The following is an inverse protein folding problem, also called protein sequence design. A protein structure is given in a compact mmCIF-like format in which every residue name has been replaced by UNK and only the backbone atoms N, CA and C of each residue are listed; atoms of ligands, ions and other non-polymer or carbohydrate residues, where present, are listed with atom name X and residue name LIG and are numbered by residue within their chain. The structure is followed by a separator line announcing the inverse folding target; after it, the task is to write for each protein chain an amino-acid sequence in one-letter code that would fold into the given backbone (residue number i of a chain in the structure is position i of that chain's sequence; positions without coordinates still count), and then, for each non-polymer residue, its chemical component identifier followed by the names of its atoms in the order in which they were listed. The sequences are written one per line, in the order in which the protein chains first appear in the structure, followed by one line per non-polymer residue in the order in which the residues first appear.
data_IF_608081482977
#
_entry.id   IF_608081482977
#
_cell.length_a   1.000
_cell.length_b   1.000
_cell.length_c   1.000
_cell.angle_alpha   90.00
_cell.angle_beta   90.00
_cell.angle_gamma   90.00
#
_symmetry.space_group_name_H-M   'P 1'
#
loop_
_entity.id
_entity.type
_entity.pdbx_description
1 polymer ?
#
# COMPACT_ATOMS: atom_id res chain seq x y z
N UNK A 1 -12.54 2.68 4.92
CA UNK A 1 -11.94 2.57 4.00
C UNK A 1 -10.81 3.55 3.69
N UNK A 2 -9.93 2.96 2.73
CA UNK A 2 -8.53 3.36 2.58
C UNK A 2 -8.55 3.50 0.95
N UNK A 3 -7.73 4.62 1.09
CA UNK A 3 -7.20 5.51 -0.21
C UNK A 3 -5.64 5.40 -0.82
N UNK A 4 -5.29 5.00 -1.37
CA UNK A 4 -3.62 4.96 -2.10
C UNK A 4 -3.09 4.29 -0.31
N UNK A 5 -2.13 4.70 -0.15
CA UNK A 5 -1.38 4.40 0.93
C UNK A 5 -2.37 3.78 2.27
N UNK A 6 -3.22 4.55 2.54
CA UNK A 6 -4.17 4.56 3.59
C UNK A 6 -5.09 2.81 3.12
N UNK A 7 -4.90 2.24 2.32
CA UNK A 7 -4.92 0.88 2.06
C UNK A 7 -3.76 -0.08 2.72
N UNK A 8 -3.01 0.52 2.92
CA UNK A 8 -2.11 -0.43 3.92
C UNK A 8 -2.67 -0.57 5.40
N UNK A 9 -2.93 0.79 5.55
CA UNK A 9 -3.69 0.72 6.92
C UNK A 9 -4.96 -0.64 7.02
N UNK A 10 -5.88 -0.20 6.21
CA UNK A 10 -6.89 -1.10 6.14
C UNK A 10 -6.30 -3.02 6.04
N UNK A 11 -5.70 -3.10 5.18
CA UNK A 11 -4.84 -4.42 5.13
C UNK A 11 -4.00 -4.74 6.59
N UNK A 12 -3.63 -3.83 6.98
CA UNK A 12 -2.33 -3.83 8.06
C UNK A 12 -3.59 -4.46 9.47
N UNK A 13 -4.67 -3.43 9.71
CA UNK A 13 -5.86 -3.95 10.16
C UNK A 13 -6.25 -4.76 10.49
N UNK A 14 -6.81 -5.44 9.20
CA UNK A 14 -7.39 -6.65 8.73
C UNK A 14 -6.55 -8.07 9.54
N UNK A 15 -5.22 -7.64 9.33
CA UNK A 15 -4.35 -8.98 8.65
C UNK A 15 -3.43 -9.28 9.89
N UNK A 16 -3.14 -8.08 11.31
CA UNK A 16 -1.95 -8.50 11.97
C UNK A 16 -2.73 -8.93 13.27
N UNK A 17 -2.05 -9.68 14.26
CA UNK A 17 -2.26 -10.00 15.20
C UNK A 17 -3.36 -9.06 16.25
N UNK A 18 -4.64 -9.62 16.93
CA UNK A 18 -5.20 -8.35 17.51
C UNK A 18 -5.47 -8.68 19.12
N UNK A 19 -4.61 -8.00 20.40
CA UNK A 19 -3.90 -7.29 20.10
C UNK A 19 -2.44 -7.66 19.47
N UNK A 20 -1.70 -6.40 18.80
CA UNK A 20 -0.17 -6.93 18.46
C UNK A 20 0.59 -7.50 19.42
N UNK A 21 0.93 -8.81 19.47
CA UNK A 21 1.86 -9.29 20.30
C UNK A 21 3.28 -8.75 20.49
N UNK A 22 3.99 -7.80 19.22
CA UNK A 22 5.34 -7.42 19.35
C UNK A 22 5.62 -6.20 20.19
N UNK A 23 6.51 -6.79 21.22
CA UNK A 23 6.83 -5.29 22.15
C UNK A 23 6.92 -3.86 21.14
N UNK A 24 6.40 -2.64 22.09
CA UNK A 24 6.46 -1.86 22.10
C UNK A 24 8.09 -1.17 20.89
N UNK A 25 8.02 -0.55 19.55
CA UNK A 25 9.41 -0.83 18.99
C UNK A 25 10.19 0.22 19.95
N UNK A 26 11.63 0.44 19.89
CA UNK A 26 12.68 1.07 20.13
C UNK A 26 12.50 2.71 19.98
N UNK A 27 11.70 3.09 18.64
CA UNK A 27 11.70 4.42 18.16
C UNK A 27 10.55 5.15 18.54
N UNK A 28 9.05 3.93 19.34
CA UNK A 28 8.10 4.77 20.02
C UNK A 28 7.81 3.47 21.36
N UNK A 29 8.96 3.85 22.43
CA UNK A 29 8.63 2.80 23.26
C UNK A 29 7.77 3.12 24.45
N UNK A 30 6.63 4.26 23.81
CA UNK A 30 5.23 4.42 24.55
C UNK A 30 4.07 3.47 23.63
N UNK A 31 4.46 2.92 22.51
CA UNK A 31 3.39 2.73 22.07
C UNK A 31 2.36 1.59 23.20
N UNK A 32 1.00 1.56 23.08
CA UNK A 32 0.10 0.56 23.83
C UNK A 32 -0.97 -0.21 22.37
N UNK A 33 -0.53 -1.42 22.45
CA UNK A 33 -1.14 -2.28 21.70
C UNK A 33 -2.30 -2.56 22.01
N UNK A 34 -4.04 -1.64 21.83
CA UNK A 34 -4.69 -2.43 21.65
C UNK A 34 -6.00 -3.42 21.22
N UNK A 35 -6.95 -3.64 22.12
CA UNK A 35 -7.58 -4.70 21.42
C UNK A 35 -8.54 -3.60 19.98
N UNK A 36 -8.42 -4.16 18.81
CA UNK A 36 -8.90 -3.52 17.72
C UNK A 36 -10.40 -4.42 17.64
N UNK A 37 -11.58 -3.57 17.64
CA UNK A 37 -12.75 -4.00 17.12
C UNK A 37 -12.61 -4.27 15.85
N UNK A 38 -13.72 -5.90 15.67
CA UNK A 38 -13.98 -6.01 14.18
C UNK A 38 -15.24 -4.63 13.47
N UNK A 39 -15.19 -4.48 11.90
CA UNK A 39 -15.43 -3.80 11.53
C UNK A 39 -16.68 -5.04 10.80
N UNK A 40 -17.74 -3.84 9.87
CA UNK A 40 -18.52 -4.92 9.60
C UNK A 40 -18.55 -4.78 7.93
N UNK A 41 -17.40 -4.03 7.12
CA UNK A 41 -16.77 -3.94 6.30
C UNK A 41 -15.54 -2.94 5.30
N UNK A 42 -14.89 -3.56 4.77
CA UNK A 42 -13.68 -2.92 4.37
C UNK A 42 -13.48 -2.68 2.96
N UNK A 43 -13.02 -1.69 2.50
CA UNK A 43 -12.71 -0.77 1.25
C UNK A 43 -11.57 -0.55 0.75
N UNK A 44 -10.74 -1.14 -0.04
CA UNK A 44 -9.42 -0.33 -0.62
C UNK A 44 -9.53 0.26 -2.08
N UNK A 45 -8.84 1.35 -2.06
CA UNK A 45 -9.44 2.32 -3.45
C UNK A 45 -8.05 3.03 -3.69
N UNK A 46 -7.47 2.05 -4.81
CA UNK A 46 -6.43 2.59 -5.37
C UNK A 46 -5.18 1.46 -4.48
N UNK A 47 -5.34 0.81 -4.01
CA UNK A 47 -4.41 0.21 -3.41
C UNK A 47 -3.40 -0.44 -4.22
N UNK A 48 -1.96 0.32 -4.49
CA UNK A 48 -0.72 0.03 -5.38
C UNK A 48 0.31 -0.01 -4.60
N UNK A 49 1.52 -0.59 -5.23
CA UNK A 49 2.73 -0.78 -4.44
C UNK A 49 3.53 0.72 -4.17
N UNK A 50 4.02 1.09 -3.49
CA UNK A 50 4.19 2.73 -3.55
C UNK A 50 6.41 2.12 -4.37
N UNK A 51 6.71 1.02 -4.01
CA UNK A 51 8.13 0.12 -4.96
C UNK A 51 7.44 -0.20 -6.18
N UNK A 52 7.02 -0.50 -6.52
CA UNK A 52 6.64 -0.61 -8.07
C UNK A 52 6.27 1.22 -8.83
N UNK A 53 5.54 1.89 -8.00
CA UNK A 53 5.18 3.61 -8.75
C UNK A 53 6.54 4.01 -8.43
N UNK A 54 7.52 3.70 -7.17
CA UNK A 54 8.79 4.37 -7.60
C UNK A 54 9.14 3.56 -8.82
N UNK A 55 9.51 2.56 -9.08
CA UNK A 55 9.98 1.98 -10.52
C UNK A 55 9.41 2.63 -11.61
N UNK A 56 8.30 3.54 -11.66
CA UNK A 56 7.62 4.52 -12.90
C UNK A 56 8.47 5.28 -12.77
N UNK A 57 8.45 6.15 -11.67
CA UNK A 57 9.17 7.31 -11.20
C UNK A 57 10.90 7.42 -11.96
N UNK A 58 11.70 6.16 -11.41
CA UNK A 58 13.25 5.83 -11.90
C UNK A 58 13.04 5.39 -13.30
N UNK A 59 12.13 5.29 -14.01
CA UNK A 59 11.89 4.53 -15.51
C UNK A 59 11.63 5.68 -16.22
N UNK A 60 10.76 6.96 -15.86
CA UNK A 60 10.35 7.58 -16.84
C UNK A 60 10.11 9.39 -16.14
N UNK A 61 11.03 9.37 -14.62
CA UNK A 61 11.14 10.60 -14.33
C UNK A 61 9.61 11.08 -13.58
N UNK A 62 9.70 12.05 -13.18
CA UNK A 62 8.30 13.05 -12.13
C UNK A 62 8.31 14.45 -12.46
N UNK A 63 6.90 14.71 -13.14
CA UNK A 63 6.96 16.25 -13.18
C UNK A 63 8.13 16.60 -14.41
N UNK A 64 8.62 17.81 -14.03
CA UNK A 64 9.77 18.33 -14.72
C UNK A 64 11.39 17.41 -14.49
N UNK A 65 11.11 16.93 -13.76
CA UNK A 65 12.30 16.11 -12.93
C UNK A 65 12.54 15.25 -14.32
N UNK A 66 13.55 14.36 -14.46
CA UNK A 66 14.38 13.72 -15.73
C UNK A 66 14.27 12.46 -14.91
N UNK A 67 14.28 10.82 -15.12
CA UNK A 67 14.67 9.65 -14.65
C UNK A 67 15.89 9.68 -14.05
N UNK A 68 16.91 10.06 -14.93
CA UNK A 68 18.31 10.43 -14.15
C UNK A 68 18.97 11.18 -12.95
N UNK A 69 17.83 12.41 -12.81
CA UNK A 69 17.69 13.02 -11.71
C UNK A 69 17.12 12.07 -10.38
N UNK A 70 15.83 11.56 -10.81
CA UNK A 70 15.57 10.80 -10.11
C UNK A 70 15.83 9.65 -9.46
N UNK A 71 16.72 8.99 -10.09
CA UNK A 71 17.51 7.80 -9.81
C UNK A 71 18.85 8.14 -8.80
N UNK A 72 19.54 9.64 -9.12
CA UNK A 72 20.78 9.91 -8.53
C UNK A 72 19.50 10.26 -6.72
N UNK A 73 18.80 10.84 -6.72
CA UNK A 73 18.13 11.58 -5.32
C UNK A 73 17.56 9.84 -4.71
N UNK A 74 17.42 8.56 -5.42
CA UNK A 74 16.61 7.88 -4.89
C UNK A 74 17.85 6.86 -4.14
N UNK A 75 18.75 6.56 -4.80
CA UNK A 75 19.97 6.20 -4.53
C UNK A 75 20.81 6.67 -3.19
N UNK A 76 20.75 8.30 -3.12
CA UNK A 76 21.47 8.83 -1.65
C UNK A 76 19.86 8.79 -0.58
N UNK A 77 18.59 8.85 -0.65
CA UNK A 77 17.79 8.64 -0.09
C UNK A 77 18.32 7.06 0.55
N UNK A 78 18.16 5.83 -0.52
CA UNK A 78 18.48 4.83 -0.16
C UNK A 78 19.59 4.56 1.08
N UNK A 79 20.94 5.25 0.35
CA UNK A 79 22.00 5.46 1.56
C UNK A 79 22.00 5.82 2.55
N UNK A 80 21.43 7.15 2.63
CA UNK A 80 21.13 7.49 3.92
C UNK A 80 20.46 6.80 5.26
N UNK A 81 19.24 6.27 4.22
CA UNK A 81 18.08 5.65 5.18
C UNK A 81 19.05 4.44 5.72
N UNK A 82 19.59 3.64 5.19
CA UNK A 82 20.76 2.32 5.23
C UNK A 82 21.41 2.99 6.20
N UNK A 83 22.19 4.01 6.31
CA UNK A 83 22.91 4.84 7.41
C UNK A 83 22.38 4.57 8.62
N UNK A 84 20.83 5.42 8.36
CA UNK A 84 20.11 5.80 9.78
C UNK A 84 19.68 4.59 10.43
N UNK A 85 19.42 3.85 9.79
CA UNK A 85 19.16 2.25 10.52
C UNK A 85 20.12 1.26 10.57
N UNK A 86 21.61 1.30 10.02
CA UNK A 86 22.57 1.01 10.84
C UNK A 86 23.31 1.74 11.55
N UNK A 87 23.23 3.00 12.65
CA UNK A 87 23.77 3.67 13.12
C UNK A 87 22.82 3.72 14.75
N UNK A 88 21.38 3.77 14.29
CA UNK A 88 20.21 3.47 15.32
C UNK A 88 20.44 2.42 16.15
N UNK A 89 21.09 1.70 16.08
CA UNK A 89 21.58 0.40 17.03
C UNK A 89 20.17 -0.10 17.64
N UNK A 90 19.95 -1.02 18.48
CA UNK A 90 18.75 -1.18 19.23
C UNK A 90 18.31 0.82 20.50
N UNK A 91 17.32 0.58 20.14
CA UNK A 91 16.71 2.37 21.27
C UNK A 91 16.91 3.68 20.31
N UNK A 92 17.55 3.55 18.69
CA UNK A 92 17.98 4.98 18.96
C UNK A 92 16.31 5.73 17.92
N UNK A 93 16.48 7.43 17.66
CA UNK A 93 15.59 7.76 17.19
C UNK A 93 15.09 7.25 16.16
N UNK A 94 14.05 7.81 15.37
CA UNK A 94 13.93 7.73 13.48
C UNK A 94 14.33 9.04 13.39
N UNK A 95 15.13 8.63 12.11
CA UNK A 95 15.83 9.90 11.29
C UNK A 95 15.08 10.66 10.02
N UNK A 96 14.51 11.34 10.25
CA UNK A 96 13.50 12.19 8.75
C UNK A 96 14.65 12.75 7.83
N UNK A 97 13.96 11.80 6.57
CA UNK A 97 14.79 12.13 5.15
C UNK A 97 14.56 13.77 4.88
N UNK A 98 15.95 14.10 4.63
CA UNK A 98 15.83 15.64 4.16
C UNK A 98 14.33 15.86 2.95
N UNK A 99 13.74 16.85 3.34
CA UNK A 99 12.33 17.32 2.41
C UNK A 99 12.86 17.90 0.93
N UNK A 100 13.80 18.13 0.99
CA UNK A 100 14.51 18.83 -0.50
C UNK A 100 14.45 17.47 -1.14
N UNK A 101 14.97 16.60 -0.89
CA UNK A 101 15.09 15.07 -1.25
C UNK A 101 13.99 14.02 -1.81
N UNK A 102 13.23 14.33 -0.56
CA UNK A 102 11.55 13.40 -0.73
C UNK A 102 10.94 13.76 -2.08
N UNK A 103 11.02 15.46 -1.84
CA UNK A 103 10.02 16.11 -2.87
C UNK A 103 10.53 15.72 -4.33
N UNK A 104 11.56 15.24 -4.57
CA UNK A 104 12.32 14.78 -5.89
C UNK A 104 11.76 13.45 -6.43
N UNK A 105 11.00 12.55 -5.43
CA UNK A 105 10.71 11.62 -6.08
C UNK A 105 9.46 10.89 -5.37
N UNK A 106 9.06 11.68 -4.52
CA UNK A 106 7.11 11.18 -4.27
C UNK A 106 6.39 13.09 -4.28
N UNK A 107 5.56 12.55 -4.67
CA UNK A 107 4.53 14.14 -4.91
C UNK A 107 4.17 14.27 -3.35
N UNK A 108 3.95 15.40 -3.37
CA UNK A 108 2.80 15.95 -2.10
C UNK A 108 3.77 16.45 -0.95
N UNK A 109 4.90 16.49 -1.50
CA UNK A 109 5.89 17.16 -0.18
C UNK A 109 5.78 16.58 1.12
N UNK A 110 5.60 15.28 1.35
CA UNK A 110 5.49 14.50 2.21
C UNK A 110 7.08 13.88 3.21
N UNK A 111 6.79 14.29 4.24
CA UNK A 111 7.77 13.94 5.29
C UNK A 111 8.31 12.43 5.87
N UNK A 112 9.20 11.99 5.89
CA UNK A 112 9.10 10.34 5.56
C UNK A 112 10.53 9.99 6.48
N UNK A 113 10.16 9.22 7.46
CA UNK A 113 11.43 8.61 7.74
C UNK A 113 12.35 7.69 7.13
N UNK A 114 13.19 7.46 7.35
CA UNK A 114 14.35 6.41 6.46
C UNK A 114 13.88 5.18 7.09
N UNK A 115 13.33 4.74 8.18
CA UNK A 115 13.00 3.34 8.25
C UNK A 115 11.33 3.63 7.89
N UNK A 116 10.37 4.31 7.13
CA UNK A 116 9.61 4.07 6.57
C UNK A 116 9.96 4.03 4.82
N UNK A 117 10.26 4.97 4.01
CA UNK A 117 11.20 5.46 3.08
C UNK A 117 11.34 3.75 2.66
N UNK A 118 12.30 3.04 3.63
CA UNK A 118 13.01 1.60 2.97
C UNK A 118 12.18 0.88 3.15
N UNK A 119 11.18 1.20 4.00
CA UNK A 119 9.98 0.14 4.05
C UNK A 119 9.16 0.02 2.59
N UNK A 120 8.44 1.65 2.50
CA UNK A 120 8.12 1.78 1.32
C UNK A 120 8.83 1.35 -0.14
N UNK A 121 10.06 1.53 -0.02
CA UNK A 121 10.27 1.21 -1.64
C UNK A 121 11.19 -0.17 -1.53
N UNK A 122 11.03 -1.09 -0.61
CA UNK A 122 11.23 -2.07 -0.74
C UNK A 122 12.74 -2.91 -0.84
N UNK A 123 13.84 -2.05 -1.17
CA UNK A 123 14.85 -2.89 -2.03
C UNK A 123 14.97 -4.11 -2.22
N UNK A 124 14.87 -4.60 -1.31
CA UNK A 124 15.34 -6.35 -1.11
C UNK A 124 14.31 -7.19 -1.48
N UNK A 125 13.22 -6.49 -1.89
CA UNK A 125 11.70 -7.49 -2.80
C UNK A 125 11.89 -7.55 -4.31
N UNK A 126 11.68 -9.02 -4.51
CA UNK A 126 10.51 -9.52 -4.00
C UNK A 126 11.30 -10.70 -3.00
N UNK A 127 12.62 -10.94 -2.72
CA UNK A 127 13.17 -12.24 -1.91
C UNK A 127 12.92 -12.02 -0.55
N UNK A 128 12.50 -10.39 0.34
CA UNK A 128 12.56 -9.95 1.68
C UNK A 128 11.61 -8.61 1.55
N UNK A 129 10.62 -8.82 1.35
CA UNK A 129 9.31 -7.71 0.90
C UNK A 129 9.15 -7.00 2.38
N UNK A 130 9.40 -5.18 2.76
CA UNK A 130 9.53 -5.18 3.64
C UNK A 130 8.39 -5.04 4.24
N UNK A 131 7.69 -4.07 5.21
CA UNK A 131 6.30 -4.17 5.84
C UNK A 131 5.19 -3.39 5.16
N UNK A 132 5.67 -2.10 4.33
CA UNK A 132 4.35 -1.48 3.49
C UNK A 132 4.72 -1.88 2.12
N UNK A 133 5.35 -2.74 1.50
CA UNK A 133 5.30 -3.55 0.73
C UNK A 133 4.36 -4.96 0.38
N UNK A 134 3.00 -4.44 0.51
CA UNK A 134 1.98 -5.71 0.33
C UNK A 134 1.05 -5.78 -0.76
N UNK A 135 1.48 -4.98 -1.54
CA UNK A 135 0.63 -4.86 -2.97
C UNK A 135 1.78 -5.01 -3.99
N UNK A 136 2.80 -4.70 -4.38
CA UNK A 136 3.74 -5.05 -5.37
C UNK A 136 3.15 -6.58 -6.16
N UNK A 137 3.31 -6.19 -7.47
CA UNK A 137 3.05 -7.48 -8.19
C UNK A 137 3.43 -8.83 -8.20
N UNK A 138 5.03 -8.74 -8.01
CA UNK A 138 6.07 -9.95 -8.03
C UNK A 138 5.91 -10.25 -6.73
N UNK A 139 5.35 -10.22 -5.27
CA UNK A 139 5.18 -11.01 -4.12
C UNK A 139 5.04 -12.31 -4.07
N UNK A 140 5.58 -13.24 -3.71
CA UNK A 140 5.31 -14.69 -3.61
C UNK A 140 3.48 -14.77 -2.72
N UNK A 141 3.24 -15.77 -3.37
CA UNK A 141 1.99 -16.34 -3.16
C UNK A 141 2.35 -16.37 -1.00
N UNK A 142 3.54 -16.71 -0.21
CA UNK A 142 3.33 -17.22 0.57
C UNK A 142 3.80 -15.74 1.36
N UNK A 143 4.12 -14.32 1.38
CA UNK A 143 3.55 -13.55 1.65
C UNK A 143 2.05 -13.20 1.30
N UNK A 144 1.47 -13.02 0.21
CA UNK A 144 0.44 -12.95 0.27
C UNK A 144 -0.89 -13.59 1.61
N UNK A 145 -0.18 -15.05 1.74
CA UNK A 145 -1.27 -15.66 2.74
C UNK A 145 -0.65 -15.14 3.82
N UNK A 146 -0.12 -14.13 4.20
CA UNK A 146 0.64 -13.99 6.00
C UNK A 146 -0.10 -12.76 5.76
N UNK A 147 -0.82 -11.54 4.93
CA UNK A 147 -1.44 -10.39 4.33
C UNK A 147 -3.22 -10.64 4.15
N UNK A 148 -2.40 -10.76 2.99
CA UNK A 148 -4.76 -10.89 2.64
C UNK A 148 -5.55 -12.41 3.11
N UNK A 149 -4.67 -13.17 3.00
CA UNK A 149 -4.70 -14.71 4.10
C UNK A 149 -5.23 -14.39 5.26
N UNK A 150 -4.68 -13.64 6.31
CA UNK A 150 -4.83 -13.60 7.52
C UNK A 150 -6.37 -13.03 7.91
N UNK A 151 -7.07 -12.35 6.53
CA UNK A 151 -8.00 -11.19 6.71
C UNK A 151 -8.97 -11.89 7.90
N UNK A 152 -9.29 -13.32 7.10
CA UNK A 152 -10.30 -14.37 7.91
C UNK A 152 -10.12 -14.65 9.04
N UNK A 153 -8.37 -15.44 9.57
CA UNK A 153 -7.88 -15.97 10.60
C UNK A 153 -8.06 -14.97 11.72
N UNK A 154 -8.21 -13.34 11.48
CA UNK A 154 -8.33 -12.54 12.38
C UNK A 154 -9.76 -12.16 12.81
N UNK A 155 -10.21 -12.68 12.21
CA UNK A 155 -11.93 -12.48 12.67
C UNK A 155 -12.25 -11.03 12.75
N UNK A 156 -11.69 -9.78 12.44
CA UNK A 156 -11.84 -8.43 12.09
C UNK A 156 -12.77 -8.07 11.04
N UNK A 157 -13.54 -8.63 10.29
CA UNK A 157 -13.80 -7.94 9.32
C UNK A 157 -15.44 -9.34 9.04
N UNK A 158 -16.76 -8.51 9.50
CA UNK A 158 -17.58 -9.60 9.29
C UNK A 158 -18.88 -9.55 7.96
N UNK A 159 -18.62 -8.28 7.54
CA UNK A 159 -18.96 -8.21 6.28
C UNK A 159 -17.55 -8.94 4.92
N UNK A 160 -17.95 -7.53 3.94
CA UNK A 160 -16.91 -7.88 2.95
C UNK A 160 -15.66 -7.21 2.67
N UNK A 161 -14.75 -7.50 2.20
CA UNK A 161 -13.32 -6.75 1.54
C UNK A 161 -13.95 -6.33 -0.17
N UNK A 162 -13.93 -5.14 0.02
CA UNK A 162 -14.01 -4.66 -1.41
C UNK A 162 -12.68 -3.65 -1.93
N UNK A 163 -12.36 -4.15 -3.39
CA UNK A 163 -11.13 -3.39 -3.64
C UNK A 163 -11.09 -2.60 -5.38
N UNK A 164 -10.91 -1.35 -4.95
CA UNK A 164 -11.12 -0.80 -6.25
C UNK A 164 -9.87 -0.09 -7.06
N UNK A 165 -9.11 -0.93 -7.92
CA UNK A 165 -8.24 -0.53 -8.37
C UNK A 165 -8.58 0.55 -10.01
N UNK A 166 -7.79 1.46 -9.41
CA UNK A 166 -7.68 2.66 -10.74
C UNK A 166 -6.82 2.15 -12.24
N UNK A 167 -8.43 1.74 -13.11
CA UNK A 167 -7.86 1.09 -14.61
C UNK A 167 -6.70 1.93 -15.22
N UNK A 168 -6.37 3.37 -15.30
CA UNK A 168 -5.96 3.75 -15.61
C UNK A 168 -4.46 4.87 -14.81
N UNK A 169 -4.59 3.96 -13.83
CA UNK A 169 -3.54 4.68 -12.78
C UNK A 169 -2.31 5.12 -13.19
N UNK A 170 -1.34 5.86 -13.55
CA UNK A 170 -0.59 5.99 -13.43
C UNK A 170 1.09 6.25 -12.44
N UNK A 171 0.31 5.40 -11.12
CA UNK A 171 1.38 4.88 -10.55
C UNK A 171 1.36 3.21 -10.48
N UNK A 172 1.13 2.74 -11.29
CA UNK A 172 0.77 1.02 -11.37
C UNK A 172 1.38 1.23 -12.80
N UNK A 173 2.74 0.25 -12.55
CA UNK A 173 3.65 -0.04 -14.23
C UNK A 173 2.78 -0.71 -15.29
N UNK A 174 3.08 -0.42 -16.85
CA UNK A 174 2.28 -0.90 -17.51
C UNK A 174 2.40 -2.27 -17.77
N UNK A 175 3.69 -2.71 -16.91
CA UNK A 175 4.14 -4.58 -17.03
C UNK A 175 3.13 -5.19 -16.56
N UNK A 176 2.15 -4.11 -15.01
CA UNK A 176 1.31 -5.71 -14.23
C UNK A 176 0.59 -5.43 -14.74
N UNK A 177 -0.09 -6.88 -14.77
CA UNK A 177 -1.40 -7.02 -15.15
C UNK A 177 -2.43 -7.20 -13.91
N UNK A 178 -3.09 -6.16 -14.03
CA UNK A 178 -4.36 -5.64 -12.92
C UNK A 178 -5.05 -6.87 -12.82
N UNK A 179 -5.57 -7.05 -13.29
CA UNK A 179 -6.70 -8.13 -13.01
C UNK A 179 -6.08 -9.38 -12.80
N UNK A 180 -5.00 -9.83 -13.23
CA UNK A 180 -4.20 -10.92 -12.87
C UNK A 180 -3.91 -10.55 -11.06
N UNK A 181 -3.54 -9.29 -11.12
CA UNK A 181 -3.47 -8.96 -9.64
C UNK A 181 -4.22 -9.03 -8.81
N UNK A 182 -5.41 -8.15 -8.88
CA UNK A 182 -6.86 -8.66 -8.16
C UNK A 182 -7.29 -9.71 -8.06
N UNK A 183 -7.09 -10.81 -9.06
CA UNK A 183 -7.30 -12.39 -9.18
C UNK A 183 -6.60 -13.24 -8.00
N UNK A 184 -4.89 -12.78 -7.35
CA UNK A 184 -4.14 -13.44 -6.69
C UNK A 184 -4.53 -12.52 -5.24
N UNK A 185 -4.91 -11.54 -5.36
CA UNK A 185 -5.33 -11.16 -3.62
C UNK A 185 -6.39 -11.77 -3.15
N UNK A 186 -7.47 -11.74 -3.96
CA UNK A 186 -9.04 -12.75 -4.30
C UNK A 186 -8.49 -14.32 -3.36
N UNK A 187 -7.84 -14.88 -4.16
CA UNK A 187 -7.35 -15.87 -3.74
C UNK A 187 -6.90 -16.13 -2.51
N UNK A 188 -6.01 -15.18 -2.34
CA UNK A 188 -5.42 -15.45 -0.78
C UNK A 188 -6.31 -14.77 0.17
N UNK A 189 -7.25 -13.90 0.29
CA UNK A 189 -8.07 -13.37 0.72
C UNK A 189 -9.23 -14.72 1.50
N UNK A 190 -9.67 -15.05 -0.35
CA UNK A 190 -10.89 -16.36 0.11
C UNK A 190 -10.28 -17.71 1.06
N UNK A 191 -9.15 -18.14 0.32
CA UNK A 191 -8.75 -19.21 0.88
C UNK A 191 -9.56 -20.43 0.31
N UNK A 192 -9.89 -21.28 1.32
CA UNK A 192 -10.78 -22.22 0.81
C UNK A 192 -12.02 -22.12 1.67
N UNK A 193 -12.35 -21.17 2.49
CA UNK A 193 -13.50 -20.98 2.81
C UNK A 193 -14.90 -20.05 2.57
N UNK A 194 -15.64 -19.36 3.17
CA UNK A 194 -16.90 -18.85 2.35
C UNK A 194 -16.09 -17.36 2.31
N UNK A 195 -16.46 -16.81 0.69
CA UNK A 195 -16.19 -15.65 0.14
C UNK A 195 -16.02 -14.64 1.26
N UNK A 196 -14.81 -13.73 1.47
CA UNK A 196 -14.51 -12.49 1.95
C UNK A 196 -14.76 -11.41 1.48
N UNK A 197 -14.11 -11.61 0.02
CA UNK A 197 -14.02 -10.60 -0.88
C UNK A 197 -15.35 -10.39 -1.72
N UNK A 198 -15.66 -9.45 -1.77
CA UNK A 198 -16.66 -8.54 -2.54
C UNK A 198 -16.82 -9.00 -4.20
N UNK A 199 -17.12 -10.02 -4.74
CA UNK A 199 -17.35 -9.82 -6.08
C UNK A 199 -17.69 -10.02 -7.18
N UNK A 200 -18.97 -8.45 -5.98
CA UNK A 200 -20.13 -8.06 -7.34
C UNK A 200 -19.40 -6.76 -7.18
N UNK A 201 -18.46 -6.25 -6.34
CA UNK A 201 -18.43 -4.39 -6.23
C UNK A 201 -16.78 -4.53 -6.42
N UNK A 202 -16.22 -5.52 -6.25
CA UNK A 202 -14.52 -4.96 -6.58
C UNK A 202 -13.72 -5.23 -7.93
N UNK A 203 -13.08 -4.50 -8.34
CA UNK A 203 -12.46 -4.95 -9.93
C UNK A 203 -11.69 -3.12 -10.28
N UNK A 204 -11.80 -3.28 -11.51
CA UNK A 204 -10.94 -2.29 -12.09
C UNK A 204 -11.94 -0.73 -11.91
N UNK A 205 -11.76 0.33 -11.80
CA UNK A 205 -12.64 1.40 -12.42
C UNK A 205 -12.18 1.99 -13.36
N UNK A 206 -13.28 1.37 -14.68
CA UNK A 206 -12.32 2.27 -16.00
C UNK A 206 -12.02 3.36 -16.39
N UNK A 207 -10.99 3.92 -16.62
CA UNK A 207 -10.74 5.03 -17.17
C UNK A 207 -9.83 6.01 -15.60
N UNK A 208 -9.70 5.40 -14.37
CA UNK A 208 -9.56 6.10 -13.42
C UNK A 208 -8.67 6.09 -13.77
N UNK A 209 -7.79 7.60 -13.13
CA UNK A 209 -6.78 7.58 -12.70
C UNK A 209 -6.27 7.49 -11.01
N UNK A 210 -5.06 7.70 -10.29
CA UNK A 210 -4.90 7.46 -8.90
C UNK A 210 -5.59 7.50 -8.14
N UNK A 211 -5.84 8.90 -8.27
CA UNK A 211 -6.98 10.01 -7.33
C UNK A 211 -8.30 10.70 -7.94
N UNK A 212 -8.61 10.19 -9.15
CA UNK A 212 -9.31 10.66 -9.58
C UNK A 212 -9.89 11.81 -9.64
N UNK A 213 -8.23 13.29 -9.55
CA UNK A 213 -8.39 14.12 -9.60
C UNK A 213 -8.93 15.12 -10.23
N UNK A 214 -8.60 15.00 -11.89
CA UNK A 214 -8.23 15.19 -12.88
C UNK A 214 -9.83 16.02 -13.42
N UNK A 215 -10.30 17.55 -14.63
CA UNK A 215 -11.21 17.25 -14.89
C UNK A 215 -12.15 15.86 -15.51
N UNK A 216 -11.65 15.30 -16.20
CA UNK A 216 -11.57 14.07 -17.15
C UNK A 216 -12.54 13.13 -15.92
N UNK A 217 -12.03 13.05 -14.69
CA UNK A 217 -12.15 12.03 -13.84
C UNK A 217 -13.66 12.40 -13.11
N UNK A 218 -14.52 13.06 -14.33
CA UNK A 218 -15.93 12.92 -13.72
C UNK A 218 -16.90 11.66 -13.99
N UNK A 219 -16.42 10.74 -14.70
CA UNK A 219 -17.08 9.65 -15.10
C UNK A 219 -16.45 8.24 -14.15
N UNK A 220 -15.04 8.61 -14.16
CA UNK A 220 -14.85 7.81 -12.91
C UNK A 220 -15.09 7.57 -11.15
N UNK A 221 -15.32 9.17 -11.34
CA UNK A 221 -16.05 9.26 -9.58
C UNK A 221 -16.94 8.66 -9.56
N UNK A 222 -18.21 8.87 -10.65
CA UNK A 222 -19.45 8.51 -10.61
C UNK A 222 -19.65 6.76 -10.47
N UNK A 223 -18.52 6.50 -11.28
CA UNK A 223 -18.31 5.07 -10.95
C UNK A 223 -18.27 4.38 -9.83
N UNK A 224 -17.26 5.07 -9.06
CA UNK A 224 -16.44 4.45 -7.96
C UNK A 224 -17.85 4.79 -6.86
N UNK A 225 -18.28 6.06 -6.58
CA UNK A 225 -19.58 6.09 -5.76
C UNK A 225 -20.28 5.56 -5.89
N UNK A 226 -20.45 4.91 -7.18
CA UNK A 226 -22.22 3.93 -7.26
C UNK A 226 -21.57 3.11 -6.99
N UNK A 227 -20.40 1.97 -6.96
CA UNK A 227 -19.44 0.60 -6.40
C UNK A 227 -20.07 0.81 -4.89
N UNK A 228 -19.05 2.39 -4.55
CA UNK A 228 -19.57 2.53 -2.58
C UNK A 228 -20.69 2.25 -2.37
N UNK A 229 -22.05 2.97 -3.00
CA UNK A 229 -23.19 2.82 -2.77
C UNK A 229 -23.92 1.57 -2.58
N UNK A 230 -23.42 0.58 -3.50
CA UNK A 230 -24.05 -0.91 -4.20
C UNK A 230 -23.12 -1.59 -2.39
N UNK A 231 -22.09 -1.29 -2.03
CA UNK A 231 -21.29 -1.86 -1.33
C UNK A 231 -21.85 -2.05 0.06
N UNK A 232 -22.34 -0.23 0.16
CA UNK A 232 -23.03 -0.53 1.55
C UNK A 232 -24.49 -0.29 1.72
N UNK A 233 -25.10 -1.46 0.44
CA UNK A 233 -26.52 -1.61 0.64
C UNK A 233 -27.29 0.46 0.24
N UNK A 234 -27.12 0.86 -0.03
CA UNK A 234 -28.01 2.08 -0.50
C UNK A 234 -28.11 3.00 -1.44
#
# INVERSE_FOLDING_TARGET
MGHSTGSQCVLHYLSRENPHAAPAPAFDPYLVNVVRPAVDGAIMQAAVSDREAMQCVLAGGIGDRSAEECRRVYEKMVSLAREAEKARGVGGEDFVLPLELTSMIYPGLTAVSGRRFLSLVSPESPAAPREDDMFSSDIGDAVLKGTFGMVRERGLLEGGLMVLMSGADQSVPEWVDKEALLARWRRATDGDGPPIWDHEHSGLIPNASHALSNDDQAKPRQFLVEKVLGFLGV
#
